data_IF_438875678419
#
_entry.id   IF_438875678419
#
_cell.length_a   1.000
_cell.length_b   1.000
_cell.length_c   1.000
_cell.angle_alpha   90.00
_cell.angle_beta   90.00
_cell.angle_gamma   90.00
#
_symmetry.space_group_name_H-M   'P 1'
#
loop_
_entity.id
_entity.type
_entity.pdbx_description
1 polymer ?
#
# COMPACT_ATOMS: atom_id res chain seq x y z
N UNK A 1 21.66 12.44 -9.11
CA UNK A 1 19.77 12.07 -8.87
C UNK A 1 20.00 12.05 -7.66
N UNK A 2 19.01 13.46 -7.16
CA UNK A 2 18.40 13.64 -6.10
C UNK A 2 17.73 12.34 -5.25
N UNK A 3 18.30 11.22 -4.16
CA UNK A 3 17.85 10.24 -3.14
C UNK A 3 16.41 10.61 -2.70
N UNK A 4 15.13 10.36 -3.80
CA UNK A 4 14.03 10.53 -2.99
C UNK A 4 14.02 9.81 -2.10
N UNK A 5 13.94 10.03 -0.50
CA UNK A 5 13.91 9.63 0.96
C UNK A 5 13.19 8.30 0.58
N UNK A 6 13.05 7.25 0.82
CA UNK A 6 11.91 5.75 1.12
C UNK A 6 11.03 6.16 2.34
N UNK A 7 9.47 7.02 2.01
CA UNK A 7 8.89 7.00 2.72
C UNK A 7 7.82 5.89 3.50
N UNK A 8 8.28 5.11 4.50
CA UNK A 8 7.30 4.20 5.27
C UNK A 8 5.96 4.09 4.89
N UNK A 9 5.24 3.32 4.88
CA UNK A 9 3.63 3.49 5.15
C UNK A 9 3.28 3.79 6.79
N UNK A 10 2.55 4.69 7.19
CA UNK A 10 1.86 4.98 8.39
C UNK A 10 1.41 3.68 8.69
N UNK A 11 0.53 3.51 9.96
CA UNK A 11 -0.38 2.82 10.64
C UNK A 11 -1.98 3.06 9.80
N UNK A 12 -1.76 4.32 9.77
CA UNK A 12 -3.25 4.96 9.22
C UNK A 12 -3.33 4.03 7.40
N UNK A 13 -2.61 4.51 6.85
CA UNK A 13 -2.20 3.91 5.99
C UNK A 13 -2.25 2.46 5.13
N UNK A 14 -1.77 1.88 6.67
CA UNK A 14 -2.38 0.13 6.11
C UNK A 14 -3.31 0.09 6.59
N UNK A 15 -4.03 0.59 7.23
CA UNK A 15 -5.59 0.46 8.15
C UNK A 15 -6.65 0.49 6.89
N UNK A 16 -6.01 1.96 5.91
CA UNK A 16 -7.22 2.27 4.95
C UNK A 16 -7.14 0.93 3.43
N UNK A 17 -5.66 0.82 3.36
CA UNK A 17 -5.26 -0.27 2.55
C UNK A 17 -5.83 -1.55 3.10
N UNK A 18 -6.21 -1.99 3.75
CA UNK A 18 -6.73 -3.35 4.25
C UNK A 18 -8.18 -3.33 4.11
N UNK A 19 -9.04 -2.30 4.68
CA UNK A 19 -10.31 -2.08 4.54
C UNK A 19 -10.72 -2.02 2.95
N UNK A 20 -10.12 -1.39 2.03
CA UNK A 20 -10.12 -1.24 0.76
C UNK A 20 -9.73 -2.58 0.35
N UNK A 21 -9.13 -3.07 0.63
CA UNK A 21 -8.70 -4.38 0.19
C UNK A 21 -10.00 -5.88 0.27
N UNK A 22 -10.81 -5.75 1.64
CA UNK A 22 -11.81 -6.22 2.05
C UNK A 22 -13.09 -5.95 1.32
N UNK A 23 -13.10 -4.98 0.57
CA UNK A 23 -13.91 -4.06 -0.09
C UNK A 23 -14.02 -4.39 -1.61
N UNK A 24 -13.00 -5.77 -1.86
CA UNK A 24 -12.23 -5.82 -2.94
C UNK A 24 -11.82 -4.87 -4.21
N UNK A 25 -10.86 -3.81 -3.82
CA UNK A 25 -11.01 -2.69 -4.43
C UNK A 25 -9.37 -2.93 -5.31
N UNK A 26 -9.24 -2.53 -6.16
CA UNK A 26 -7.94 -2.75 -7.05
C UNK A 26 -6.47 -2.29 -6.51
N UNK A 27 -5.52 -2.64 -6.27
CA UNK A 27 -4.78 -1.82 -5.70
C UNK A 27 -3.84 -0.57 -6.46
N UNK A 28 -4.27 -0.77 -7.79
CA UNK A 28 -4.02 0.70 -8.20
C UNK A 28 -5.24 1.56 -8.08
N UNK A 29 -6.53 1.14 -7.43
CA UNK A 29 -7.16 2.51 -6.97
C UNK A 29 -6.91 2.99 -5.46
N UNK A 30 -6.59 1.76 -4.74
CA UNK A 30 -5.61 1.66 -3.42
C UNK A 30 -4.70 3.12 -3.42
N UNK A 31 -3.63 2.90 -4.38
CA UNK A 31 -2.35 3.60 -4.65
C UNK A 31 -2.80 4.89 -5.06
N UNK A 32 -3.89 4.98 -5.95
CA UNK A 32 -4.57 6.25 -6.24
C UNK A 32 -5.27 7.04 -5.21
N UNK A 33 -5.86 6.68 -4.21
CA UNK A 33 -6.27 7.37 -3.07
C UNK A 33 -5.60 7.45 -1.93
N UNK A 34 -4.14 6.86 -2.04
CA UNK A 34 -3.04 7.05 -1.07
C UNK A 34 -2.18 8.05 -1.23
N UNK A 35 -2.10 8.31 -3.12
CA UNK A 35 -0.86 9.02 -3.77
C UNK A 35 0.20 8.31 -3.22
N UNK A 36 0.34 7.38 -3.22
CA UNK A 36 1.43 5.64 -3.29
C UNK A 36 1.88 5.63 -4.41
N UNK A 37 2.87 4.83 -4.60
CA UNK A 37 3.12 4.14 -5.84
C UNK A 37 2.65 2.70 -6.02
N UNK A 38 1.95 1.88 -6.90
CA UNK A 38 1.32 0.62 -7.16
C UNK A 38 2.07 -0.20 -6.62
N UNK A 39 3.68 0.37 -6.48
CA UNK A 39 4.21 -1.29 -6.49
C UNK A 39 4.91 -0.85 -4.50
N UNK A 40 4.44 0.05 -4.32
CA UNK A 40 4.14 0.48 -2.52
C UNK A 40 2.71 -0.72 -1.95
N UNK A 41 2.04 -0.47 -2.84
CA UNK A 41 1.09 -1.20 -2.22
C UNK A 41 0.82 -2.71 -2.41
N UNK A 42 1.41 -3.38 -3.07
CA UNK A 42 2.03 -4.57 -3.63
C UNK A 42 2.76 -5.10 -2.89
N UNK A 43 3.60 -4.86 -2.55
CA UNK A 43 4.73 -4.63 -1.22
C UNK A 43 4.06 -5.20 0.02
N UNK A 44 3.45 -3.94 0.22
CA UNK A 44 2.72 -4.00 1.79
C UNK A 44 1.50 -5.46 1.80
N UNK A 45 0.69 -5.74 0.72
CA UNK A 45 0.06 -6.68 0.44
C UNK A 45 0.22 -8.05 0.50
N UNK A 46 1.70 -7.75 0.06
CA UNK A 46 2.41 -9.56 -0.43
C UNK A 46 2.64 -9.75 0.73
N UNK A 47 3.48 -8.93 2.03
CA UNK A 47 4.08 -8.82 3.52
C UNK A 47 2.70 -9.47 4.20
N UNK A 48 1.84 -9.20 3.79
CA UNK A 48 0.55 -9.42 5.13
C UNK A 48 0.34 -10.99 4.62
N UNK A 49 0.06 -11.36 3.13
CA UNK A 49 0.12 -12.70 2.69
C UNK A 49 0.74 -13.53 2.89
N UNK A 50 2.23 -13.51 3.28
CA UNK A 50 3.45 -14.55 3.09
C UNK A 50 3.77 -14.74 4.53
N UNK A 51 2.77 -14.28 5.65
CA UNK A 51 3.01 -14.81 7.11
C UNK A 51 2.00 -15.92 7.06
N UNK A 52 2.18 -17.34 7.06
CA UNK A 52 1.38 -18.26 7.37
C UNK A 52 0.97 -18.32 9.06
#
# INVERSE_FOLDING_TARGET
MKTKKHKRLSLEERVIIQTLLEEKKTKSFIAKKLGRSRSTITREVNKWVSLP
#
